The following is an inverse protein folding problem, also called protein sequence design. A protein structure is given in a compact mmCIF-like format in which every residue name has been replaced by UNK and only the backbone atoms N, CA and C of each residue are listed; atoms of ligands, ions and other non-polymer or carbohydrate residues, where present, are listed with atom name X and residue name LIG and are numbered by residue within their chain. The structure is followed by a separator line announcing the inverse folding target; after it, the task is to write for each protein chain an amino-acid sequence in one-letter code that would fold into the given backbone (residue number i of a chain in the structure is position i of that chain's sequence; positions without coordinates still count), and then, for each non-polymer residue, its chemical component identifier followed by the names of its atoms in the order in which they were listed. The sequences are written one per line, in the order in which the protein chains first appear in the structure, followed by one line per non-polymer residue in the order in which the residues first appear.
data_IF_119180813612
#
_entry.id   IF_119180813612
#
_cell.length_a   1.000
_cell.length_b   1.000
_cell.length_c   1.000
_cell.angle_alpha   90.00
_cell.angle_beta   90.00
_cell.angle_gamma   90.00
#
_symmetry.space_group_name_H-M   'P 1'
#
loop_
_entity.id
_entity.type
_entity.pdbx_description
1 polymer ?
#
# COMPACT_ATOMS: atom_id res chain seq x y z
N UNK A 1 -0.81 -33.77 0.89
CA UNK A 1 -1.53 -32.86 1.50
C UNK A 1 -2.10 -31.62 0.73
N UNK A 2 -3.23 -31.69 0.98
CA UNK A 2 -4.43 -30.46 -0.25
C UNK A 2 -4.29 -28.95 0.78
N UNK A 3 -3.01 -28.63 -0.24
CA UNK A 3 -3.32 -26.87 0.34
C UNK A 3 -4.59 -26.58 0.14
N UNK A 4 -5.56 -26.28 0.88
CA UNK A 4 -6.49 -25.28 1.37
C UNK A 4 -6.08 -24.24 0.17
N UNK A 5 -6.90 -23.32 -0.65
CA UNK A 5 -6.75 -22.59 -1.07
C UNK A 5 -6.94 -20.94 -0.43
N UNK A 6 -8.08 -21.37 0.73
CA UNK A 6 -8.97 -20.31 1.60
C UNK A 6 -7.80 -20.91 2.80
N UNK A 7 -7.31 -19.79 2.88
CA UNK A 7 -6.12 -19.62 4.60
C UNK A 7 -7.46 -19.76 5.76
N UNK A 8 -7.46 -20.90 6.78
CA UNK A 8 -7.61 -21.17 7.44
C UNK A 8 -7.39 -19.79 8.71
N UNK A 9 -8.20 -19.83 9.72
CA UNK A 9 -7.65 -19.15 11.22
C UNK A 9 -6.50 -19.71 11.91
N UNK A 10 -6.17 -21.09 11.22
CA UNK A 10 -4.65 -21.55 12.42
C UNK A 10 -3.85 -21.13 11.37
N UNK A 11 -4.14 -20.71 10.04
CA UNK A 11 -2.96 -20.61 9.10
C UNK A 11 -2.81 -18.83 9.33
N UNK A 12 -3.87 -17.81 9.41
CA UNK A 12 -3.75 -16.58 10.04
C UNK A 12 -2.59 -16.36 11.35
N UNK A 13 -3.01 -17.13 12.40
CA UNK A 13 -2.47 -17.41 13.27
C UNK A 13 -0.79 -17.54 13.35
N UNK A 14 -0.76 -18.80 12.60
CA UNK A 14 0.71 -19.23 12.69
C UNK A 14 1.71 -18.25 11.64
N UNK A 15 1.23 -17.69 10.43
CA UNK A 15 1.27 -16.30 9.64
C UNK A 15 1.64 -15.55 10.73
N UNK A 16 0.66 -15.18 11.83
CA UNK A 16 1.23 -13.68 12.96
C UNK A 16 2.16 -13.89 13.75
N UNK A 17 2.34 -15.74 14.12
CA UNK A 17 3.30 -16.09 15.27
C UNK A 17 4.65 -15.94 14.70
N UNK A 18 4.75 -16.36 13.33
CA UNK A 18 5.75 -16.67 12.14
C UNK A 18 6.78 -15.22 12.20
N UNK A 19 5.52 -14.16 11.62
CA UNK A 19 5.70 -12.70 11.88
C UNK A 19 6.48 -12.07 13.26
N UNK A 20 5.50 -12.58 14.22
CA UNK A 20 6.30 -11.81 15.46
C UNK A 20 7.76 -12.61 15.97
N UNK A 21 7.60 -13.69 15.42
CA UNK A 21 8.89 -14.18 15.62
C UNK A 21 10.43 -14.37 15.14
N UNK A 22 10.27 -13.45 13.56
CA UNK A 22 11.43 -13.40 12.73
C UNK A 22 11.41 -11.76 12.51
N UNK A 23 11.72 -10.59 13.60
CA UNK A 23 11.43 -9.15 13.26
C UNK A 23 12.88 -8.72 12.49
N UNK A 24 13.90 -9.73 12.01
CA UNK A 24 14.47 -9.62 10.84
C UNK A 24 14.22 -9.14 9.96
N UNK A 25 13.01 -10.55 9.47
CA UNK A 25 12.22 -10.19 8.00
C UNK A 25 11.63 -9.02 8.12
N UNK A 26 11.10 -7.98 9.22
CA UNK A 26 10.87 -7.01 9.39
C UNK A 26 11.07 -6.04 9.07
N UNK A 27 12.69 -5.74 9.57
CA UNK A 27 13.48 -4.50 9.09
C UNK A 27 13.81 -4.14 7.43
N UNK A 28 13.71 -5.21 6.79
CA UNK A 28 13.99 -5.12 5.37
C UNK A 28 12.71 -5.06 4.42
N UNK A 29 11.44 -5.42 4.85
CA UNK A 29 10.22 -6.06 4.09
C UNK A 29 9.46 -5.27 4.22
N UNK A 30 8.94 -5.29 2.62
CA UNK A 30 7.50 -5.05 2.23
C UNK A 30 6.17 -5.60 3.20
N UNK A 31 6.82 -6.47 3.12
CA UNK A 31 6.07 -7.69 3.90
C UNK A 31 5.57 -6.99 5.55
N UNK A 32 5.91 -6.42 6.02
CA UNK A 32 5.23 -5.34 7.22
C UNK A 32 3.95 -4.85 6.69
N UNK A 33 4.52 -3.62 6.32
CA UNK A 33 4.10 -2.18 5.82
C UNK A 33 2.56 -3.26 5.26
N UNK A 34 2.77 -4.35 4.46
CA UNK A 34 1.75 -4.78 3.52
C UNK A 34 0.75 -5.32 4.56
N UNK A 35 1.46 -6.52 5.63
CA UNK A 35 0.87 -7.17 6.50
C UNK A 35 0.03 -6.19 7.38
N UNK A 36 0.45 -5.06 8.25
CA UNK A 36 -0.14 -4.00 8.67
C UNK A 36 -1.17 -3.33 7.99
N UNK A 37 -0.88 -3.07 6.78
CA UNK A 37 -2.26 -2.42 6.01
C UNK A 37 -3.51 -3.36 5.64
N UNK A 38 -2.85 -4.69 5.19
CA UNK A 38 -3.87 -6.28 5.29
C UNK A 38 -4.76 -6.25 6.58
N UNK A 39 -4.15 -6.34 7.35
CA UNK A 39 -4.73 -6.44 8.67
C UNK A 39 -5.49 -5.82 9.12
N UNK A 40 -5.35 -3.95 8.73
CA UNK A 40 -6.07 -2.96 8.87
C UNK A 40 -7.38 -2.93 8.07
N UNK A 41 -6.95 -3.54 6.58
CA UNK A 41 -8.31 -3.62 6.16
C UNK A 41 -8.85 -4.91 6.71
N UNK A 42 -8.65 -5.73 6.92
CA UNK A 42 -9.56 -7.12 7.81
C UNK A 42 -10.13 -6.63 8.81
N UNK A 43 -9.68 -5.85 9.89
CA UNK A 43 -9.92 -5.47 11.10
C UNK A 43 -11.07 -4.37 10.60
N UNK A 44 -11.13 -3.59 9.52
CA UNK A 44 -11.88 -2.97 9.25
C UNK A 44 -13.32 -3.09 9.06
N UNK A 45 -12.90 -4.28 7.84
CA UNK A 45 -14.18 -4.93 7.30
C UNK A 45 -14.85 -5.74 8.01
N UNK A 46 -14.31 -5.96 9.27
CA UNK A 46 -14.93 -6.93 10.46
C UNK A 46 -16.25 -5.58 10.79
N UNK A 47 -15.75 -4.38 11.39
CA UNK A 47 -16.23 -3.31 11.63
C UNK A 47 -17.77 -2.96 11.10
N UNK A 48 -19.08 -3.00 11.73
CA UNK A 48 -20.62 -2.95 11.05
C UNK A 48 -21.02 -2.11 9.84
N UNK A 49 -21.10 -2.51 8.88
CA UNK A 49 -20.99 -1.57 7.63
C UNK A 49 -22.00 0.02 8.10
N UNK A 50 -23.30 0.06 8.91
CA UNK A 50 -23.71 0.96 9.73
C UNK A 50 -23.07 2.17 10.32
N UNK A 51 -21.25 1.50 10.90
CA UNK A 51 -20.60 2.11 12.10
C UNK A 51 -20.37 3.67 11.14
N UNK A 52 -20.37 4.89 12.24
CA UNK A 52 -19.88 6.33 11.33
C UNK A 52 -18.53 5.94 11.07
N UNK A 53 -17.80 5.39 11.91
CA UNK A 53 -16.04 5.45 11.77
C UNK A 53 -15.79 5.21 10.60
N UNK A 54 -16.22 4.05 9.46
CA UNK A 54 -15.96 3.45 8.24
C UNK A 54 -16.04 4.70 6.97
N UNK A 55 -17.09 5.60 7.53
CA UNK A 55 -16.84 6.80 6.33
C UNK A 55 -15.73 7.43 6.26
N UNK A 56 -14.86 7.96 7.66
CA UNK A 56 -13.91 8.39 7.64
C UNK A 56 -12.46 7.87 7.50
N UNK A 57 -12.58 6.64 7.66
CA UNK A 57 -11.35 5.14 7.82
C UNK A 57 -11.18 5.04 6.27
N UNK A 58 -12.51 4.49 5.53
CA UNK A 58 -12.53 3.56 4.45
C UNK A 58 -11.86 4.30 3.08
N UNK A 59 -11.91 5.73 2.93
CA UNK A 59 -11.36 6.23 1.40
C UNK A 59 -9.85 6.79 1.88
N UNK A 60 -9.53 6.99 3.03
CA UNK A 60 -8.11 7.11 3.42
C UNK A 60 -7.14 5.61 3.36
N UNK A 61 -7.52 4.63 3.79
CA UNK A 61 -7.82 2.94 3.77
C UNK A 61 -6.74 2.43 2.06
N UNK A 62 -8.55 3.21 1.41
CA UNK A 62 -8.31 2.89 -0.10
C UNK A 62 -7.26 3.60 -0.86
N UNK A 63 -6.81 4.76 -0.64
CA UNK A 63 -6.17 5.60 -1.13
C UNK A 63 -4.33 5.28 -0.56
N UNK A 64 -4.48 4.89 0.66
CA UNK A 64 -3.25 3.69 1.09
C UNK A 64 -2.89 2.91 0.20
N UNK A 65 -3.70 1.84 0.02
CA UNK A 65 -3.37 0.69 -0.84
C UNK A 65 -3.23 1.11 -2.69
N UNK A 66 -4.06 1.99 -2.69
CA UNK A 66 -3.37 2.41 -4.10
C UNK A 66 -2.06 2.99 -4.42
N UNK A 67 -1.32 3.36 -3.17
CA UNK A 67 -0.40 4.25 -3.69
C UNK A 67 0.91 3.01 -3.33
N UNK A 68 0.50 1.77 -2.04
CA UNK A 68 1.21 0.87 -1.96
C UNK A 68 1.30 -0.12 -3.58
N UNK A 69 -0.17 -0.51 -3.80
CA UNK A 69 0.14 -1.14 -4.70
C UNK A 69 0.59 -1.33 -5.78
N UNK A 70 0.61 0.18 -6.77
CA UNK A 70 0.64 0.91 -7.44
C UNK A 70 2.51 0.79 -7.43
N UNK A 71 2.72 1.78 -6.84
CA UNK A 71 4.01 1.82 -6.62
C UNK A 71 4.70 0.43 -6.55
N UNK A 72 4.29 -0.81 -5.54
CA UNK A 72 4.87 -1.89 -5.37
C UNK A 72 4.99 -2.51 -6.56
N UNK A 73 4.29 -2.24 -7.96
CA UNK A 73 4.40 -2.93 -9.55
C UNK A 73 5.18 -2.05 -9.97
N UNK A 74 5.10 -1.19 -10.27
CA UNK A 74 6.10 -0.31 -10.91
C UNK A 74 7.93 -0.25 -10.17
N UNK A 75 8.06 0.08 -8.64
CA UNK A 75 9.17 -0.77 -8.37
C UNK A 75 9.81 -1.67 -9.13
N UNK A 76 8.95 -3.35 -8.63
CA UNK A 76 9.31 -4.17 -9.00
C UNK A 76 9.69 -4.31 -10.55
N UNK A 77 8.47 -4.07 -11.44
CA UNK A 77 8.80 -3.96 -12.85
C UNK A 77 10.51 -2.65 -13.34
N UNK A 78 10.74 -1.95 -12.91
CA UNK A 78 11.81 -1.07 -12.73
C UNK A 78 13.24 -2.14 -12.31
N UNK A 79 12.95 -2.57 -11.29
CA UNK A 79 13.92 -3.46 -10.83
C UNK A 79 14.09 -5.04 -11.62
N UNK A 80 12.93 -5.39 -12.08
CA UNK A 80 13.31 -6.54 -13.84
C UNK A 80 14.05 -5.90 -14.72
N UNK A 81 13.23 -4.53 -15.19
CA UNK A 81 13.87 -4.35 -16.30
C UNK A 81 15.48 -3.91 -16.16
N UNK A 82 15.78 -3.21 -15.33
CA UNK A 82 17.37 -3.02 -14.98
C UNK A 82 18.12 -3.88 -14.50
N UNK A 83 17.79 -5.37 -13.86
CA UNK A 83 18.50 -6.13 -13.41
C UNK A 83 18.34 -7.62 -13.71
N UNK A 84 17.91 -7.80 -14.54
CA UNK A 84 17.28 -8.95 -14.88
C UNK A 84 18.81 -9.87 -15.93
N UNK A 85 19.40 -8.89 -16.74
CA UNK A 85 20.32 -9.34 -17.10
C UNK A 85 21.74 -9.92 -16.07
N UNK A 86 21.82 -9.37 -14.49
CA UNK A 86 22.89 -9.73 -14.22
C UNK A 86 21.96 -10.72 -12.80
N UNK A 87 21.06 -10.79 -12.50
CA UNK A 87 20.53 -11.06 -11.38
C UNK A 87 18.92 -11.56 -11.77
N UNK A 88 19.05 -12.34 -12.60
CA UNK A 88 17.59 -13.07 -13.08
C UNK A 88 16.34 -13.57 -12.22
N UNK A 89 16.47 -14.39 -11.47
CA UNK A 89 16.10 -15.14 -10.15
C UNK A 89 15.71 -13.92 -8.98
N UNK A 90 16.44 -13.41 -8.84
CA UNK A 90 16.23 -12.18 -7.71
C UNK A 90 14.95 -11.25 -8.21
N UNK A 91 15.19 -10.68 -9.57
CA UNK A 91 14.42 -9.74 -10.27
C UNK A 91 13.20 -10.32 -10.74
N UNK A 92 12.96 -11.79 -10.94
CA UNK A 92 11.86 -12.49 -10.80
C UNK A 92 10.68 -12.52 -9.54
N UNK A 93 11.64 -12.79 -8.43
CA UNK A 93 11.08 -13.10 -7.10
C UNK A 93 10.54 -11.56 -6.66
N UNK A 94 11.66 -10.57 -7.29
CA UNK A 94 10.77 -9.31 -6.57
C UNK A 94 9.59 -8.70 -7.39
N UNK A 95 9.30 -9.14 -9.12
CA UNK A 95 8.64 -8.63 -9.82
C UNK A 95 7.10 -9.82 -9.33
N UNK A 96 7.56 -11.08 -8.75
CA UNK A 96 6.53 -11.90 -8.07
C UNK A 96 5.52 -11.30 -7.20
N UNK A 97 6.73 -10.60 -6.29
CA UNK A 97 6.24 -9.79 -5.11
C UNK A 97 5.67 -8.95 -5.58
N UNK A 98 5.61 -8.29 -6.08
CA UNK A 98 5.14 -6.36 -6.43
C UNK A 98 3.69 -6.73 -7.19
N UNK A 99 3.48 -8.10 -8.14
CA UNK A 99 2.53 -8.47 -8.32
C UNK A 99 1.30 -8.74 -7.44
N UNK A 100 1.88 -9.40 -6.63
CA UNK A 100 1.48 -9.76 -5.46
C UNK A 100 1.00 -8.91 -4.53
N UNK A 101 2.01 -8.05 -4.29
CA UNK A 101 0.99 -6.85 -3.46
C UNK A 101 0.00 -5.83 -4.06
N UNK A 102 0.19 -5.71 -5.33
CA UNK A 102 -0.58 -5.01 -6.43
C UNK A 102 -2.14 -5.49 -6.22
N UNK A 103 -1.93 -7.36 -5.95
CA UNK A 103 -3.59 -7.97 -5.95
C UNK A 103 -4.12 -8.04 -5.12
N UNK A 104 -3.09 -8.09 -3.90
CA UNK A 104 -3.54 -7.63 -2.28
C UNK A 104 -3.99 -6.49 -2.25
N UNK A 105 -3.56 -5.01 -2.61
CA UNK A 105 -4.23 -3.91 -2.64
C UNK A 105 -5.61 -4.20 -3.20
N UNK A 106 -5.48 -4.71 -4.40
CA UNK A 106 -6.78 -4.54 -5.07
C UNK A 106 -8.24 -5.40 -3.89
N UNK A 107 -7.43 -6.53 -3.68
CA UNK A 107 -8.35 -7.52 -2.58
C UNK A 107 -8.68 -6.54 -1.80
N UNK A 108 -8.08 -5.91 -0.88
CA UNK A 108 -8.29 -5.14 0.22
C UNK A 108 -9.27 -3.66 -0.24
N UNK A 109 -8.82 -2.92 -1.40
CA UNK A 109 -9.80 -2.03 -1.98
C UNK A 109 -11.39 -2.82 -2.31
N UNK A 110 -11.38 -3.85 -2.47
CA UNK A 110 -12.49 -4.64 -3.32
C UNK A 110 -13.52 -5.02 -1.88
N UNK A 111 -12.70 -5.06 -1.51
CA UNK A 111 -13.58 -5.11 0.26
C UNK A 111 -14.02 -3.96 0.89
N UNK A 112 -13.22 -2.94 0.96
CA UNK A 112 -13.78 -1.28 1.33
C UNK A 112 -14.95 -1.30 0.16
N UNK A 113 -14.93 -1.87 -0.96
CA UNK A 113 -15.83 -1.23 -1.61
C UNK A 113 -17.21 -0.40 -1.30
N UNK A 114 -18.16 -0.99 -0.72
CA UNK A 114 -19.15 -1.28 0.04
C UNK A 114 -19.50 0.63 0.77
N UNK A 115 -18.01 0.59 1.66
CA UNK A 115 -18.18 1.68 2.07
C UNK A 115 -17.44 3.16 1.41
N UNK A 116 -16.71 2.52 0.40
CA UNK A 116 -16.26 4.05 -0.69
C UNK A 116 -17.66 4.55 -1.58
N UNK A 117 -18.51 3.83 -1.97
CA UNK A 117 -19.87 4.69 -2.63
C UNK A 117 -20.33 5.68 -1.37
N UNK A 118 -20.95 6.87 -2.85
CA UNK A 118 -21.42 7.73 -2.08
C UNK A 118 -20.62 8.94 -1.30
N UNK A 119 -19.27 9.04 -1.80
CA UNK A 119 -18.70 9.76 -0.97
C UNK A 119 -18.26 11.06 -1.66
N UNK A 120 -18.01 11.88 -0.95
CA UNK A 120 -18.04 13.26 -1.07
C UNK A 120 -16.77 13.68 -2.09
N UNK A 121 -16.56 14.63 -3.13
CA UNK A 121 -15.25 15.33 -3.40
C UNK A 121 -14.01 15.37 -2.13
N UNK A 122 -14.85 16.20 -1.17
CA UNK A 122 -14.06 16.92 0.22
C UNK A 122 -13.46 15.26 0.97
N UNK A 123 -14.01 14.56 0.88
CA UNK A 123 -13.57 13.16 1.49
C UNK A 123 -12.47 12.38 0.86
N UNK A 124 -12.68 12.49 -0.56
CA UNK A 124 -11.41 11.98 -1.36
C UNK A 124 -10.00 12.87 -1.75
N UNK A 125 -10.52 14.29 -1.17
CA UNK A 125 -9.17 15.12 -1.41
C UNK A 125 -8.71 14.79 0.32
N UNK A 126 -9.26 14.84 1.13
CA UNK A 126 -8.30 14.58 2.41
C UNK A 126 -7.95 13.29 2.45
N UNK A 127 -9.03 11.86 1.68
CA UNK A 127 -7.73 10.45 2.14
C UNK A 127 -6.64 10.77 1.19
N UNK A 128 -6.76 11.15 0.21
CA UNK A 128 -5.41 11.54 -0.89
C UNK A 128 -4.56 12.39 -0.41
N UNK A 129 -4.44 13.24 0.80
CA UNK A 129 -4.15 14.19 1.31
C UNK A 129 -2.94 13.60 2.62
N UNK A 130 -3.86 12.66 3.26
CA UNK A 130 -3.81 11.53 4.28
C UNK A 130 -2.59 10.29 3.67
N UNK A 131 -3.11 10.01 2.90
CA UNK A 131 -2.34 8.73 2.18
C UNK A 131 -1.19 9.42 1.74
N UNK A 132 -0.65 10.39 1.14
CA UNK A 132 0.46 11.33 0.95
C UNK A 132 1.06 11.14 1.70
N UNK A 133 0.68 11.89 2.84
CA UNK A 133 0.94 12.62 4.30
C UNK A 133 2.01 10.74 4.74
N UNK A 134 1.21 9.75 4.61
CA UNK A 134 1.51 8.63 5.28
C UNK A 134 2.95 8.04 4.61
N UNK A 135 2.38 8.16 3.10
CA UNK A 135 3.75 7.59 2.46
C UNK A 135 4.89 8.28 2.27
N UNK A 136 4.92 9.62 2.53
CA UNK A 136 5.88 10.92 2.51
C UNK A 136 6.77 10.56 4.50
N UNK A 137 6.06 10.43 4.93
CA UNK A 137 6.59 9.82 6.35
C UNK A 137 7.84 8.85 6.16
N UNK A 138 6.74 7.62 5.24
CA UNK A 138 7.65 6.35 5.54
C UNK A 138 8.78 6.36 4.58
N UNK A 139 8.62 7.45 3.08
CA UNK A 139 9.79 7.62 2.21
C UNK A 139 10.90 8.50 3.25
N UNK A 140 10.95 9.45 3.87
CA UNK A 140 11.56 10.11 4.52
C UNK A 140 12.28 9.74 5.37
N UNK A 141 11.41 9.34 6.94
CA UNK A 141 11.71 8.86 7.90
C UNK A 141 12.12 7.38 8.01
N UNK A 142 11.36 6.71 7.41
CA UNK A 142 11.97 5.21 7.69
C UNK A 142 12.96 4.39 6.55
N UNK A 143 12.65 4.96 4.97
CA UNK A 143 13.50 5.02 4.14
C UNK A 143 13.13 3.51 3.60
N UNK A 144 12.12 3.10 2.69
CA UNK A 144 12.08 1.60 2.67
C UNK A 144 13.36 0.94 2.13
N UNK A 145 13.90 -0.06 2.61
CA UNK A 145 14.81 -0.76 2.22
C UNK A 145 14.83 -1.39 0.76
N UNK A 146 13.76 -1.78 0.36
CA UNK A 146 13.73 -1.91 -0.60
C UNK A 146 14.25 -1.05 -1.82
N UNK A 147 14.13 0.20 -1.59
CA UNK A 147 14.57 1.48 -2.77
C UNK A 147 16.23 1.35 -2.60
N UNK A 148 17.17 0.71 -1.90
CA UNK A 148 18.39 0.24 -1.68
C UNK A 148 18.88 -0.56 -2.65
N UNK A 149 17.52 -1.71 -2.71
CA UNK A 149 18.17 -3.00 -3.90
C UNK A 149 19.12 -2.51 -4.78
N UNK A 150 20.17 -3.33 -5.08
CA UNK A 150 21.11 -3.37 -6.21
C UNK A 150 21.79 -1.66 -6.33
N UNK A 151 21.53 -0.92 -4.98
CA UNK A 151 22.28 0.40 -4.96
C UNK A 151 21.37 1.99 -5.33
N UNK A 152 20.14 1.70 -5.57
CA UNK A 152 19.23 2.70 -7.08
C UNK A 152 18.21 3.36 -5.59
N UNK A 153 18.70 3.49 -3.99
CA UNK A 153 18.16 4.38 -3.22
C UNK A 153 18.04 5.91 -3.79
N UNK A 154 18.76 6.51 -4.49
CA UNK A 154 18.75 7.90 -4.70
C UNK A 154 17.56 8.17 -6.00
N UNK A 155 17.57 7.46 -6.64
CA UNK A 155 16.40 7.27 -7.67
C UNK A 155 15.48 7.24 -7.36
N UNK A 156 15.34 5.32 -6.68
CA UNK A 156 13.69 4.93 -6.20
C UNK A 156 13.28 6.20 -5.36
N UNK A 157 14.05 7.29 -4.30
CA UNK A 157 13.37 7.58 -3.25
C UNK A 157 13.27 9.07 -4.39
N UNK A 158 13.95 10.02 -5.01
CA UNK A 158 13.60 11.44 -6.03
C UNK A 158 12.45 10.55 -6.76
N UNK A 159 11.98 9.30 -7.35
CA UNK A 159 10.80 8.92 -8.00
C UNK A 159 9.50 9.10 -7.21
N UNK A 160 9.95 8.26 -6.15
CA UNK A 160 8.79 8.12 -5.16
C UNK A 160 8.33 9.78 -4.08
N UNK A 161 9.23 10.67 -4.03
CA UNK A 161 8.95 11.77 -3.46
C UNK A 161 8.26 12.74 -4.53
N UNK A 162 8.79 12.74 -6.16
CA UNK A 162 7.82 12.95 -7.32
C UNK A 162 6.44 12.53 -7.28
N UNK A 163 6.39 11.40 -7.52
CA UNK A 163 4.63 10.64 -6.73
C UNK A 163 4.10 11.73 -6.38
N UNK A 164 4.54 11.47 -4.69
CA UNK A 164 4.09 12.20 -3.62
C UNK A 164 3.52 13.60 -3.90
N UNK A 165 4.54 14.39 -4.25
CA UNK A 165 4.53 15.69 -5.04
C UNK A 165 3.34 16.20 -5.42
N UNK A 166 3.41 15.04 -6.84
CA UNK A 166 2.13 15.13 -7.54
C UNK A 166 1.04 14.90 -7.15
N UNK A 167 0.93 13.86 -6.66
CA UNK A 167 -0.25 13.75 -5.88
C UNK A 167 -0.66 14.88 -4.88
N UNK A 168 0.12 15.62 -4.13
CA UNK A 168 -0.07 16.35 -3.48
C UNK A 168 -0.91 17.76 -4.03
N UNK A 169 -0.10 17.99 -5.26
CA UNK A 169 -0.53 19.50 -6.22
C UNK A 169 -1.92 18.88 -6.74
N UNK A 170 -2.27 17.69 -6.61
CA UNK A 170 -3.24 17.63 -7.35
C UNK A 170 -4.60 17.72 -6.24
N UNK A 171 -4.56 17.00 -5.50
CA UNK A 171 -4.99 17.51 -3.82
C UNK A 171 -5.51 18.76 -3.85
N UNK A 172 -4.46 19.90 -3.70
CA UNK A 172 -4.28 21.18 -3.41
C UNK A 172 -4.88 21.70 -5.07
N UNK A 173 -4.96 21.64 -5.95
CA UNK A 173 -5.46 21.91 -7.29
C UNK A 173 -7.43 21.32 -7.14
N UNK A 174 -7.66 20.79 -6.76
CA UNK A 174 -8.83 20.01 -6.59
C UNK A 174 -9.42 20.54 -5.30
N UNK A 175 -8.96 20.92 -4.59
CA UNK A 175 -9.20 21.65 -2.98
C UNK A 175 -9.87 23.44 -3.75
N UNK A 176 -8.97 24.05 -4.66
CA UNK A 176 -8.86 24.97 -4.53
C UNK A 176 -10.30 25.59 -6.24
N UNK A 177 -10.38 24.45 -6.86
CA UNK A 177 -11.46 24.43 -7.46
C UNK A 177 -12.74 24.00 -7.45
N UNK A 178 -12.99 23.10 -5.86
CA UNK A 178 -14.03 23.13 -5.23
C UNK A 178 -15.38 23.98 -5.10
N UNK A 179 -16.38 24.27 -5.62
CA UNK A 179 -17.42 24.73 -5.14
C UNK A 179 -17.49 25.25 -3.97
N UNK A 180 -17.03 26.91 -3.67
CA UNK A 180 -17.44 26.90 -1.81
C UNK A 180 -18.93 26.72 -1.46
N UNK A 181 -19.45 25.85 -0.31
CA UNK A 181 -20.37 25.39 0.29
C UNK A 181 -21.35 27.41 0.71
N UNK A 182 -22.26 27.32 -0.38
CA UNK A 182 -22.88 28.41 -0.03
C UNK A 182 -23.69 28.15 1.32
#
# INVERSE_FOLDING_TARGET
MHASLVPTANDLAGLLAYVLGNPYLFISSSTVMTTGLIIGAVAVSMVPRSAPVMRVVAPPLAMLLVYFGVGSLILATEILVRFHASIPDATETQFASGVGHFLEAAAGIAVLSPHLRARSRLAWIVANAVAVLYWTAHVIVLTPPWFAFQGQLEVIRAAALGALAAGALVSAFLWRTAPRRR
#
